data_IF_981315404470
#
_entry.id   IF_981315404470
#
_cell.length_a   1.000
_cell.length_b   1.000
_cell.length_c   1.000
_cell.angle_alpha   90.00
_cell.angle_beta   90.00
_cell.angle_gamma   90.00
#
_symmetry.space_group_name_H-M   'P 1'
#
loop_
_entity.id
_entity.type
_entity.pdbx_description
1 polymer ?
#
# COMPACT_ATOMS: atom_id res chain seq x y z
N UNK A 1 -44.26 -101.97 15.61
CA UNK A 1 -42.71 -101.25 15.99
C UNK A 1 -42.84 -100.19 15.34
N UNK A 2 -42.04 -99.21 16.16
CA UNK A 2 -41.47 -97.72 16.39
C UNK A 2 -42.72 -97.15 17.43
N UNK A 3 -42.38 -96.81 18.35
CA UNK A 3 -42.82 -95.81 19.17
C UNK A 3 -41.98 -94.65 18.65
N UNK A 4 -43.07 -93.44 19.05
CA UNK A 4 -42.12 -92.31 18.92
C UNK A 4 -42.58 -91.72 19.58
N UNK A 5 -41.81 -91.40 20.86
CA UNK A 5 -41.99 -90.72 22.00
C UNK A 5 -42.08 -89.12 21.72
N UNK A 6 -43.17 -88.16 22.13
CA UNK A 6 -43.03 -86.62 21.65
C UNK A 6 -42.43 -86.26 23.20
N UNK A 7 -41.43 -85.68 23.00
CA UNK A 7 -41.13 -85.55 24.57
C UNK A 7 -41.30 -83.84 24.18
N UNK A 8 -42.36 -83.65 24.79
CA UNK A 8 -42.88 -82.03 25.08
C UNK A 8 -42.16 -81.26 25.72
N UNK A 9 -40.99 -80.38 24.71
CA UNK A 9 -40.45 -79.21 24.95
C UNK A 9 -41.02 -78.32 26.01
N UNK A 10 -40.70 -78.37 27.03
CA UNK A 10 -41.75 -77.28 28.00
C UNK A 10 -41.15 -75.70 27.63
N UNK A 11 -42.31 -75.05 26.70
CA UNK A 11 -41.48 -73.78 25.87
C UNK A 11 -41.91 -72.46 26.68
N UNK A 12 -42.61 -73.10 28.35
CA UNK A 12 -42.53 -71.36 29.08
C UNK A 12 -41.23 -71.11 29.51
N UNK A 13 -39.83 -71.18 28.79
CA UNK A 13 -39.22 -70.29 29.08
C UNK A 13 -38.65 -69.34 28.09
N UNK A 14 -38.73 -70.00 26.76
CA UNK A 14 -38.14 -68.98 25.72
C UNK A 14 -38.71 -67.94 25.49
N UNK A 15 -40.39 -67.49 25.85
CA UNK A 15 -40.68 -66.01 25.35
C UNK A 15 -40.01 -64.85 26.81
N UNK A 16 -39.93 -65.35 27.44
CA UNK A 16 -39.07 -64.70 28.86
C UNK A 16 -37.18 -64.61 28.61
N UNK A 17 -36.92 -65.23 27.61
CA UNK A 17 -35.60 -65.20 27.27
C UNK A 17 -35.40 -63.89 26.30
N UNK A 18 -36.65 -63.85 25.20
CA UNK A 18 -36.44 -63.49 23.80
C UNK A 18 -37.27 -61.94 24.13
N UNK A 19 -37.98 -61.67 25.63
CA UNK A 19 -37.96 -60.52 26.06
C UNK A 19 -37.63 -60.02 26.67
N UNK A 20 -36.09 -60.47 27.77
CA UNK A 20 -34.92 -60.43 28.38
C UNK A 20 -34.01 -59.85 27.16
N UNK A 21 -33.86 -60.48 25.80
CA UNK A 21 -32.98 -59.83 24.60
C UNK A 21 -32.94 -58.52 24.43
N UNK A 22 -35.02 -58.51 23.56
CA UNK A 22 -35.34 -57.31 22.94
C UNK A 22 -34.97 -55.97 24.61
N UNK A 23 -35.44 -56.30 25.75
CA UNK A 23 -35.54 -55.35 26.37
C UNK A 23 -34.00 -55.24 26.96
N UNK A 24 -33.02 -55.69 26.66
CA UNK A 24 -31.53 -55.38 26.97
C UNK A 24 -30.68 -54.71 25.67
N UNK A 25 -31.39 -55.31 24.43
CA UNK A 25 -30.85 -54.07 23.12
C UNK A 25 -31.67 -52.60 23.44
N UNK A 26 -33.09 -52.62 23.86
CA UNK A 26 -33.45 -51.80 23.69
C UNK A 26 -32.49 -50.57 24.59
N UNK A 27 -32.36 -51.40 25.92
CA UNK A 27 -31.98 -50.35 26.66
C UNK A 27 -30.15 -49.97 26.66
N UNK A 28 -30.02 -50.80 25.77
CA UNK A 28 -28.55 -50.06 24.98
C UNK A 28 -28.58 -49.26 24.26
N UNK A 29 -29.51 -49.12 23.22
CA UNK A 29 -29.60 -48.43 22.23
C UNK A 29 -30.30 -47.08 22.72
N UNK A 30 -31.28 -47.04 23.85
CA UNK A 30 -31.62 -46.13 24.68
C UNK A 30 -30.74 -45.22 25.37
N UNK A 31 -29.90 -45.74 26.15
CA UNK A 31 -28.52 -45.50 27.13
C UNK A 31 -27.48 -44.07 25.81
N UNK A 32 -27.19 -45.28 24.58
CA UNK A 32 -26.29 -44.79 23.39
C UNK A 32 -27.08 -43.32 22.88
N UNK A 33 -28.40 -43.11 22.34
CA UNK A 33 -28.67 -41.92 22.33
C UNK A 33 -29.17 -41.03 22.95
N UNK A 34 -29.32 -41.59 24.62
CA UNK A 34 -29.20 -40.07 25.72
C UNK A 34 -27.40 -39.53 25.42
N UNK A 35 -26.87 -40.43 25.50
CA UNK A 35 -25.12 -40.46 25.25
C UNK A 35 -24.98 -39.04 24.16
N UNK A 36 -25.36 -39.06 22.96
CA UNK A 36 -25.48 -38.57 21.72
C UNK A 36 -26.11 -37.30 22.15
N UNK A 37 -27.43 -37.45 22.90
CA UNK A 37 -27.91 -36.29 22.80
C UNK A 37 -27.19 -35.32 23.85
N UNK A 38 -26.87 -35.74 25.08
CA UNK A 38 -25.53 -35.17 26.01
C UNK A 38 -24.86 -34.48 25.13
N UNK A 39 -23.58 -35.86 24.04
CA UNK A 39 -22.81 -34.90 23.92
C UNK A 39 -23.11 -33.45 22.72
N UNK A 40 -24.25 -33.28 22.21
CA UNK A 40 -24.60 -32.83 20.92
C UNK A 40 -25.01 -31.33 21.61
N UNK A 41 -25.35 -31.58 22.95
CA UNK A 41 -25.64 -30.46 23.45
C UNK A 41 -24.80 -29.63 24.49
N UNK A 42 -23.84 -30.82 24.94
CA UNK A 42 -22.25 -30.22 25.47
C UNK A 42 -21.94 -29.46 24.06
N UNK A 43 -21.26 -30.08 22.94
CA UNK A 43 -21.15 -29.13 21.88
C UNK A 43 -21.45 -28.28 21.69
N UNK A 44 -23.01 -28.03 21.61
CA UNK A 44 -23.93 -27.01 21.14
C UNK A 44 -23.72 -25.68 22.03
N UNK A 45 -23.44 -25.88 23.20
CA UNK A 45 -23.08 -24.97 24.63
C UNK A 45 -21.61 -24.25 24.07
N UNK A 46 -20.56 -25.56 23.60
CA UNK A 46 -19.32 -25.13 23.58
C UNK A 46 -19.49 -23.83 22.51
N UNK A 47 -19.94 -24.24 21.49
CA UNK A 47 -20.27 -23.41 19.97
C UNK A 47 -20.58 -22.11 20.42
N UNK A 48 -21.68 -22.01 21.36
CA UNK A 48 -22.49 -20.74 22.06
C UNK A 48 -21.35 -19.97 22.03
N UNK A 49 -20.48 -20.50 23.42
CA UNK A 49 -19.87 -19.73 24.40
C UNK A 49 -18.61 -19.41 23.31
N UNK A 50 -17.61 -19.86 22.37
CA UNK A 50 -17.18 -19.57 21.36
C UNK A 50 -17.80 -18.53 20.74
N UNK A 51 -18.70 -18.79 20.00
CA UNK A 51 -19.76 -17.15 19.19
C UNK A 51 -19.31 -15.89 20.24
N UNK A 52 -19.89 -16.03 21.21
CA UNK A 52 -19.92 -15.15 22.16
C UNK A 52 -18.32 -14.66 22.56
N UNK A 53 -17.66 -15.60 22.97
CA UNK A 53 -16.74 -14.56 23.10
C UNK A 53 -15.81 -14.28 22.22
N UNK A 54 -16.28 -14.77 20.52
CA UNK A 54 -15.60 -14.05 19.31
C UNK A 54 -16.23 -12.36 19.31
N UNK A 55 -17.89 -12.55 19.40
CA UNK A 55 -18.27 -11.01 19.21
C UNK A 55 -17.99 -10.15 20.90
N UNK A 56 -17.93 -10.31 21.40
CA UNK A 56 -17.07 -9.75 22.96
C UNK A 56 -16.39 -9.53 22.98
N UNK A 57 -14.98 -10.11 21.54
CA UNK A 57 -13.67 -9.70 21.36
C UNK A 57 -13.76 -8.49 20.19
N UNK A 58 -14.19 -8.79 19.22
CA UNK A 58 -14.96 -7.94 18.30
C UNK A 58 -15.47 -6.66 18.83
N UNK A 59 -15.77 -6.29 19.76
CA UNK A 59 -16.76 -5.56 20.79
C UNK A 59 -15.90 -4.94 21.25
N UNK A 60 -14.71 -5.57 21.41
CA UNK A 60 -13.51 -4.51 22.23
C UNK A 60 -12.74 -3.69 21.31
N UNK A 61 -12.51 -4.26 19.92
CA UNK A 61 -12.05 -3.77 18.60
C UNK A 61 -13.12 -2.42 18.37
N UNK A 62 -14.60 -2.61 18.38
CA UNK A 62 -15.22 -1.67 17.78
C UNK A 62 -14.95 -0.21 18.93
N UNK A 63 -15.04 -0.60 20.32
CA UNK A 63 -14.55 0.43 21.22
C UNK A 63 -12.93 0.80 21.64
N UNK A 64 -12.27 0.30 20.92
CA UNK A 64 -10.85 0.45 20.46
C UNK A 64 -10.94 2.10 19.87
N UNK A 65 -11.62 1.49 18.37
CA UNK A 65 -11.95 2.10 17.13
C UNK A 65 -12.59 3.58 17.56
N UNK A 66 -13.56 3.59 18.61
CA UNK A 66 -14.05 4.68 19.04
C UNK A 66 -13.55 5.66 20.35
N UNK A 67 -12.64 5.14 21.04
CA UNK A 67 -11.38 5.90 21.38
C UNK A 67 -10.37 6.79 21.09
N UNK A 68 -10.11 6.02 19.63
CA UNK A 68 -9.38 6.37 18.88
C UNK A 68 -9.27 7.42 17.97
N UNK A 69 -11.26 7.63 17.88
CA UNK A 69 -11.35 8.46 16.84
C UNK A 69 -11.55 10.00 17.66
N UNK A 70 -11.54 9.52 19.18
CA UNK A 70 -11.88 11.17 19.57
C UNK A 70 -10.37 11.72 20.63
N UNK A 71 -9.55 10.24 20.65
CA UNK A 71 -8.50 10.37 21.01
C UNK A 71 -7.09 9.75 20.29
N UNK A 72 -6.89 10.44 19.90
CA UNK A 72 -5.44 9.31 18.44
C UNK A 72 -4.42 9.22 18.85
N UNK A 73 -4.29 9.18 20.40
CA UNK A 73 -2.63 9.55 21.36
C UNK A 73 -3.08 8.32 22.07
N UNK A 74 -4.53 8.15 22.44
CA UNK A 74 -4.57 7.26 23.50
C UNK A 74 -4.52 5.71 23.65
N UNK A 75 -3.35 5.39 23.85
CA UNK A 75 -2.88 3.90 23.92
C UNK A 75 -2.76 3.18 25.17
N UNK A 76 -4.14 3.46 26.12
CA UNK A 76 -3.86 2.94 27.14
C UNK A 76 -4.64 1.35 26.82
N UNK A 77 -4.53 0.70 27.91
CA UNK A 77 -4.95 -0.79 27.54
C UNK A 77 -6.29 -0.61 28.98
N UNK A 78 -7.26 -1.37 28.24
CA UNK A 78 -8.38 -1.25 29.27
C UNK A 78 -9.16 -2.78 29.00
N UNK A 79 -9.58 -3.12 30.31
CA UNK A 79 -10.56 -4.16 30.31
C UNK A 79 -11.83 -3.41 30.69
N UNK A 80 -12.69 -4.42 30.15
CA UNK A 80 -14.43 -3.53 29.86
C UNK A 80 -15.37 -4.90 30.01
N UNK A 81 -16.31 -5.12 30.79
CA UNK A 81 -17.61 -5.91 30.56
C UNK A 81 -18.49 -5.26 29.49
N UNK A 82 -18.94 -6.13 28.93
CA UNK A 82 -20.13 -6.22 27.81
C UNK A 82 -21.14 -6.25 28.39
N UNK A 83 -22.35 -5.73 28.40
CA UNK A 83 -23.65 -6.02 28.87
C UNK A 83 -24.55 -6.01 27.60
N UNK A 84 -25.53 -6.63 27.91
CA UNK A 84 -26.89 -6.68 27.03
C UNK A 84 -27.77 -5.22 27.31
N UNK A 85 -28.87 -5.03 26.56
CA UNK A 85 -29.80 -4.05 26.58
C UNK A 85 -30.59 -3.99 28.18
N UNK A 86 -30.67 -4.68 28.70
CA UNK A 86 -31.09 -5.32 29.48
C UNK A 86 -30.14 -4.98 31.58
N UNK A 87 -28.86 -4.50 30.99
CA UNK A 87 -27.83 -5.00 31.80
C UNK A 87 -27.72 -5.73 32.57
N UNK A 88 -27.73 -6.86 31.62
CA UNK A 88 -27.13 -8.35 31.88
C UNK A 88 -25.61 -8.45 31.39
N UNK A 89 -24.67 -8.49 32.32
CA UNK A 89 -23.68 -9.08 31.88
C UNK A 89 -23.09 -10.48 30.03
N UNK A 90 -22.69 -9.69 29.49
CA UNK A 90 -22.21 -11.23 28.53
C UNK A 90 -21.14 -11.74 28.28
N UNK A 91 -20.17 -10.93 28.68
CA UNK A 91 -18.88 -11.25 28.89
C UNK A 91 -17.85 -10.05 29.38
N UNK A 92 -16.32 -9.99 29.32
CA UNK A 92 -15.51 -9.19 29.33
C UNK A 92 -14.27 -9.26 27.89
N UNK A 93 -13.86 -8.21 28.14
CA UNK A 93 -12.50 -8.09 27.31
C UNK A 93 -11.51 -7.39 27.54
N UNK A 94 -10.31 -7.40 27.04
CA UNK A 94 -8.78 -6.92 27.23
C UNK A 94 -8.72 -6.37 26.00
N UNK A 95 -8.22 -4.62 26.05
CA UNK A 95 -7.24 -4.31 24.77
C UNK A 95 -5.66 -3.73 25.26
N UNK A 96 -5.14 -4.59 24.41
CA UNK A 96 -3.88 -3.98 24.24
C UNK A 96 -3.74 -3.30 23.14
N UNK A 97 -2.55 -2.25 23.32
CA UNK A 97 -2.07 -1.75 21.71
C UNK A 97 -0.63 -2.08 21.67
N UNK A 98 -0.08 -2.23 20.62
CA UNK A 98 1.39 -2.16 20.11
C UNK A 98 1.40 -0.79 19.38
N UNK A 99 2.52 0.16 19.71
CA UNK A 99 2.96 1.20 19.02
C UNK A 99 3.45 0.87 17.58
N UNK A 100 3.20 1.29 16.21
CA UNK A 100 4.23 1.02 15.56
C UNK A 100 5.68 0.91 15.45
N UNK A 101 6.30 0.33 15.11
CA UNK A 101 7.86 0.66 14.81
C UNK A 101 8.23 1.98 13.88
N UNK A 102 9.25 2.48 14.12
CA UNK A 102 9.98 3.60 13.99
C UNK A 102 9.18 4.00 11.97
N UNK A 103 8.54 5.31 11.53
CA UNK A 103 8.15 5.43 10.34
C UNK A 103 6.70 4.57 9.92
N UNK A 104 5.67 3.83 10.40
CA UNK A 104 4.97 3.44 10.43
C UNK A 104 3.50 4.37 11.23
N UNK A 105 2.49 4.56 10.83
CA UNK A 105 1.85 5.50 11.60
C UNK A 105 0.51 4.79 12.31
N UNK A 106 0.76 3.07 11.80
CA UNK A 106 -0.68 2.20 11.87
C UNK A 106 -0.32 1.72 13.57
N UNK A 107 -1.38 1.71 14.22
CA UNK A 107 -1.49 0.81 15.47
C UNK A 107 -1.57 -0.45 15.61
N UNK A 108 -1.62 -1.19 15.99
CA UNK A 108 -2.13 -2.91 16.17
C UNK A 108 -2.40 -2.87 17.72
N UNK A 109 -4.31 -2.98 17.21
CA UNK A 109 -5.07 -3.45 18.34
C UNK A 109 -5.28 -4.53 18.63
N UNK A 110 -5.31 -5.22 19.88
CA UNK A 110 -5.39 -6.49 20.24
C UNK A 110 -6.96 -6.44 21.21
N UNK A 111 -7.54 -7.21 21.06
CA UNK A 111 -8.58 -7.90 21.94
C UNK A 111 -8.83 -8.95 21.66
N UNK A 112 -9.17 -9.06 23.91
CA UNK A 112 -9.36 -10.58 23.81
C UNK A 112 -10.50 -10.26 24.51
N UNK A 113 -11.21 -11.23 23.89
CA UNK A 113 -12.82 -11.52 24.71
C UNK A 113 -12.91 -13.23 25.20
N UNK A 114 -13.86 -12.77 26.36
CA UNK A 114 -14.60 -14.52 26.99
C UNK A 114 -16.16 -14.18 27.51
N UNK A 115 -16.61 -15.05 27.00
CA UNK A 115 -17.98 -15.22 27.48
C UNK A 115 -17.98 -15.47 29.62
N UNK A 116 -18.84 -14.65 29.84
CA UNK A 116 -18.64 -14.67 31.97
C UNK A 116 -18.58 -16.30 32.07
N UNK A 117 -19.49 -17.02 32.13
CA UNK A 117 -19.40 -18.34 32.64
C UNK A 117 -18.17 -19.01 32.17
N UNK A 118 -17.15 -18.37 31.02
CA UNK A 118 -16.37 -19.05 30.48
C UNK A 118 -14.83 -18.65 29.92
N UNK A 119 -14.49 -18.05 31.40
CA UNK A 119 -12.98 -17.33 31.10
C UNK A 119 -11.98 -18.27 30.43
N UNK A 120 -11.93 -19.29 30.61
CA UNK A 120 -10.99 -20.38 29.63
C UNK A 120 -11.33 -20.30 28.62
N UNK A 121 -12.62 -19.78 27.69
CA UNK A 121 -13.04 -19.95 26.17
C UNK A 121 -12.69 -18.58 25.89
N UNK A 122 -11.65 -18.15 25.68
CA UNK A 122 -11.44 -16.54 25.02
C UNK A 122 -11.30 -17.04 23.14
N UNK A 123 -11.37 -15.74 23.01
CA UNK A 123 -11.20 -15.62 21.69
C UNK A 123 -10.33 -13.93 21.63
N UNK A 124 -9.18 -14.14 20.53
CA UNK A 124 -8.51 -12.92 20.42
C UNK A 124 -8.09 -12.84 18.83
N UNK A 125 -8.98 -11.34 19.11
CA UNK A 125 -9.03 -10.35 17.39
C UNK A 125 -7.89 -9.58 17.42
N UNK A 126 -6.82 -9.13 16.49
CA UNK A 126 -5.91 -7.82 15.98
C UNK A 126 -6.80 -7.57 14.88
N UNK A 127 -6.71 -5.99 14.89
CA UNK A 127 -6.45 -5.28 13.62
C UNK A 127 -5.39 -4.13 13.66
N UNK A 128 -5.22 -3.60 12.36
CA UNK A 128 -4.45 -2.80 12.24
C UNK A 128 -4.66 -1.24 11.62
N UNK A 129 -5.30 -0.22 12.74
CA UNK A 129 -5.83 0.82 12.35
C UNK A 129 -5.08 2.46 12.52
N UNK A 130 -5.41 2.81 10.58
CA UNK A 130 -4.83 3.90 10.96
C UNK A 130 -5.21 4.56 9.38
N UNK A 131 -4.99 5.77 8.90
CA UNK A 131 -4.93 6.33 7.97
C UNK A 131 -4.23 5.22 6.40
N UNK A 132 -5.23 5.11 5.18
CA UNK A 132 -4.57 4.98 4.38
C UNK A 132 -3.52 5.22 4.26
N UNK A 133 -2.67 4.93 3.35
CA UNK A 133 -0.99 5.58 2.90
C UNK A 133 -1.24 6.32 0.90
N UNK A 134 -0.73 7.44 0.60
CA UNK A 134 -1.13 7.44 -0.91
C UNK A 134 -0.90 6.45 -1.55
N UNK A 135 -0.19 5.17 -1.13
CA UNK A 135 -0.14 4.19 -1.94
C UNK A 135 -0.95 3.31 -2.26
N UNK A 136 -2.18 3.34 -1.42
CA UNK A 136 -3.37 2.69 -1.61
C UNK A 136 -3.78 2.55 -3.12
N UNK A 137 -2.94 3.94 -3.87
CA UNK A 137 -3.11 4.16 -5.14
C UNK A 137 -2.28 3.67 -5.78
N UNK A 138 -2.25 2.95 -6.96
CA UNK A 138 -1.61 2.84 -8.00
C UNK A 138 -1.06 3.79 -8.71
N UNK A 139 -2.14 4.98 -8.89
CA UNK A 139 -1.90 6.30 -9.92
C UNK A 139 -2.81 7.41 -9.00
N UNK A 140 -1.70 8.09 -8.42
CA UNK A 140 -2.70 9.68 -7.74
C UNK A 140 -2.16 10.70 -8.14
N UNK A 141 -3.29 11.91 -9.30
CA UNK A 141 -2.78 12.67 -9.51
C UNK A 141 -3.87 13.97 -9.10
N UNK A 142 -2.98 14.98 -9.15
CA UNK A 142 -3.83 16.50 -8.62
C UNK A 142 -4.31 16.69 -9.57
N UNK A 143 -3.37 16.97 -10.87
CA UNK A 143 -3.73 17.61 -12.79
C UNK A 143 -4.38 16.17 -13.34
N UNK A 144 -5.05 16.44 -14.30
CA UNK A 144 -5.44 15.73 -15.00
C UNK A 144 -4.59 14.62 -16.04
N UNK A 145 -5.00 13.22 -16.29
CA UNK A 145 -4.05 12.59 -16.86
C UNK A 145 -4.39 11.19 -18.19
N UNK A 146 -3.59 11.10 -18.87
CA UNK A 146 -4.14 9.99 -19.78
C UNK A 146 -3.59 8.70 -19.80
N UNK A 147 -4.41 7.49 -19.77
CA UNK A 147 -3.87 6.38 -19.89
C UNK A 147 -4.15 5.81 -21.12
N UNK A 148 -3.07 5.62 -22.24
CA UNK A 148 -3.16 5.03 -23.29
C UNK A 148 -1.82 3.94 -23.31
N UNK A 149 -1.99 3.12 -22.14
CA UNK A 149 -1.64 1.81 -21.95
C UNK A 149 -3.12 0.54 -22.12
N UNK A 150 -2.65 -1.03 -22.34
CA UNK A 150 -3.33 -1.62 -22.62
C UNK A 150 -3.94 -2.30 -21.38
N UNK A 151 -3.44 -2.25 -20.19
CA UNK A 151 -3.31 -2.64 -18.96
C UNK A 151 -3.28 -1.63 -18.08
N UNK A 152 -3.82 -1.16 -17.13
CA UNK A 152 -4.34 -0.20 -15.72
C UNK A 152 -4.11 -1.31 -14.36
N UNK A 153 -3.55 -1.90 -13.56
CA UNK A 153 -3.51 -2.51 -12.34
C UNK A 153 -3.20 -1.71 -11.27
N UNK A 154 -4.45 -1.47 -10.41
CA UNK A 154 -4.61 -0.81 -8.82
C UNK A 154 -5.27 0.45 -9.11
N UNK A 155 -5.62 1.11 -8.13
CA UNK A 155 -6.55 1.92 -8.06
C UNK A 155 -6.08 3.02 -9.13
N UNK A 156 -6.23 3.99 -9.47
CA UNK A 156 -6.52 5.27 -9.96
C UNK A 156 -7.24 6.48 -9.25
N UNK A 157 -6.78 7.25 -9.09
CA UNK A 157 -7.33 8.93 -8.60
C UNK A 157 -6.52 9.74 -9.27
N UNK A 158 -7.73 10.70 -9.92
CA UNK A 158 -6.94 12.41 -10.41
C UNK A 158 -7.76 13.40 -9.73
N UNK A 159 -7.39 14.43 -9.31
CA UNK A 159 -8.27 15.64 -8.77
C UNK A 159 -8.89 16.34 -10.09
N UNK A 160 -8.29 16.18 -10.93
CA UNK A 160 -8.75 16.32 -12.80
C UNK A 160 -9.23 15.06 -13.19
N UNK A 161 -9.14 15.46 -14.48
CA UNK A 161 -10.06 14.55 -15.35
C UNK A 161 -8.72 13.48 -15.98
N UNK A 162 -9.29 12.15 -15.90
CA UNK A 162 -9.05 11.22 -16.98
C UNK A 162 -9.61 10.29 -17.72
N UNK A 163 -8.70 10.88 -18.83
CA UNK A 163 -8.88 10.31 -20.09
C UNK A 163 -8.17 8.52 -19.78
N UNK A 164 -9.02 7.32 -20.00
CA UNK A 164 -8.86 6.06 -19.63
C UNK A 164 -9.09 5.12 -21.12
N UNK A 165 -8.20 5.07 -22.04
CA UNK A 165 -8.16 4.20 -23.00
C UNK A 165 -7.64 2.91 -23.27
N UNK A 166 -7.28 2.47 -21.61
CA UNK A 166 -6.78 1.42 -21.45
C UNK A 166 -7.55 0.35 -20.59
N UNK A 167 -8.24 -0.91 -20.42
CA UNK A 167 -8.39 -1.77 -19.65
C UNK A 167 -8.03 -1.49 -17.97
N UNK A 168 -8.86 -1.18 -17.15
CA UNK A 168 -8.78 -1.00 -15.72
C UNK A 168 -8.85 -2.19 -14.81
N UNK A 169 -8.47 -2.28 -13.91
CA UNK A 169 -8.71 -3.96 -12.90
C UNK A 169 -9.12 -3.49 -11.81
N UNK A 170 -9.32 -2.18 -11.34
CA UNK A 170 -9.54 -1.91 -9.93
C UNK A 170 -10.64 -0.27 -10.77
N UNK A 171 -10.79 0.33 -9.11
CA UNK A 171 -11.13 1.47 -9.55
C UNK A 171 -10.76 2.79 -9.85
N UNK A 172 -11.43 3.53 -10.52
CA UNK A 172 -10.90 5.05 -11.70
C UNK A 172 -11.96 5.71 -11.20
N UNK A 173 -11.08 7.01 -10.53
CA UNK A 173 -11.93 8.24 -9.88
C UNK A 173 -11.09 9.48 -10.25
N UNK A 174 -12.51 10.42 -10.31
CA UNK A 174 -12.31 11.56 -10.53
C UNK A 174 -13.02 12.93 -9.77
N UNK A 175 -11.93 13.56 -9.24
CA UNK A 175 -13.24 14.76 -8.23
C UNK A 175 -14.18 15.31 -8.94
N UNK A 176 -13.59 15.87 -10.37
CA UNK A 176 -14.27 16.50 -11.19
C UNK A 176 -15.94 15.74 -12.09
N UNK A 177 -16.64 16.01 -11.69
CA UNK A 177 -18.22 15.88 -12.51
C UNK A 177 -17.46 16.22 -14.18
N UNK A 178 -16.69 17.07 -14.85
CA UNK A 178 -16.49 17.51 -15.83
C UNK A 178 -15.22 18.30 -16.62
N UNK A 179 -14.19 18.02 -17.25
CA UNK A 179 -13.02 18.47 -17.53
C UNK A 179 -12.79 18.95 -18.84
N UNK A 180 -11.85 19.67 -18.77
CA UNK A 180 -11.76 20.34 -20.22
C UNK A 180 -10.55 20.01 -20.91
N UNK A 181 -10.83 18.59 -21.94
CA UNK A 181 -9.46 17.74 -22.54
C UNK A 181 -8.61 18.85 -23.57
N UNK A 182 -7.92 18.97 -23.71
CA UNK A 182 -6.82 19.41 -24.12
C UNK A 182 -6.09 18.56 -25.32
N UNK A 183 -4.76 19.12 -25.85
CA UNK A 183 -4.15 18.26 -26.93
C UNK A 183 -3.24 17.35 -26.40
N UNK A 184 -2.32 17.39 -24.39
CA UNK A 184 -1.44 16.89 -24.07
C UNK A 184 -3.06 15.54 -23.43
N UNK A 185 -3.89 15.64 -23.71
CA UNK A 185 -4.97 14.96 -23.58
C UNK A 185 -5.33 14.20 -24.92
N UNK A 186 -4.97 14.71 -25.66
CA UNK A 186 -4.80 13.76 -27.15
C UNK A 186 -6.49 14.79 -28.15
N UNK A 187 -6.70 15.75 -27.03
CA UNK A 187 -7.71 16.61 -28.25
C UNK A 187 -7.23 17.77 -28.80
N UNK A 188 -8.02 17.79 -30.27
CA UNK A 188 -7.02 18.80 -31.30
C UNK A 188 -7.82 19.87 -30.61
N UNK A 189 -8.91 20.15 -30.17
CA UNK A 189 -9.21 21.44 -29.70
C UNK A 189 -10.02 20.99 -28.42
N UNK A 190 -10.60 22.59 -27.55
CA UNK A 190 -10.40 22.48 -26.22
C UNK A 190 -12.00 21.64 -26.20
N UNK A 191 -11.98 20.36 -25.79
CA UNK A 191 -13.32 19.83 -25.64
C UNK A 191 -13.59 19.63 -24.14
N UNK A 192 -15.21 19.57 -23.54
CA UNK A 192 -15.97 19.19 -22.30
C UNK A 192 -15.93 17.76 -22.45
N UNK A 193 -15.07 16.67 -21.35
CA UNK A 193 -15.60 15.54 -20.95
C UNK A 193 -16.16 15.39 -20.02
N UNK A 194 -16.48 14.27 -19.36
CA UNK A 194 -16.78 13.84 -18.34
C UNK A 194 -15.59 13.86 -17.15
N UNK A 195 -15.81 13.47 -15.81
CA UNK A 195 -14.12 13.48 -14.72
C UNK A 195 -13.18 11.75 -15.46
N UNK A 196 -14.31 11.22 -15.92
CA UNK A 196 -13.46 9.78 -16.72
C UNK A 196 -14.09 9.59 -17.81
N UNK A 197 -13.57 9.45 -18.84
CA UNK A 197 -13.59 9.44 -20.52
C UNK A 197 -12.72 8.52 -20.73
N UNK A 198 -13.01 7.60 -22.02
CA UNK A 198 -12.23 7.17 -23.41
C UNK A 198 -12.70 6.23 -24.00
N UNK A 199 -11.83 5.01 -24.53
CA UNK A 199 -12.35 3.77 -24.96
C UNK A 199 -11.48 2.84 -24.26
N UNK A 200 -11.60 2.78 -23.15
CA UNK A 200 -10.90 1.79 -22.14
C UNK A 200 -12.21 1.13 -21.61
N UNK A 201 -11.94 -0.39 -21.49
CA UNK A 201 -12.28 -1.34 -21.00
C UNK A 201 -13.01 -1.40 -19.72
N UNK A 202 -13.78 -1.85 -18.90
CA UNK A 202 -14.34 -1.62 -17.42
C UNK A 202 -14.52 -0.57 -17.03
N UNK A 203 -15.56 0.05 -18.01
CA UNK A 203 -16.07 1.33 -17.60
C UNK A 203 -16.93 1.86 -16.32
N UNK A 204 -17.75 0.45 -15.66
CA UNK A 204 -18.58 0.10 -14.82
C UNK A 204 -17.74 0.37 -13.12
N UNK A 205 -15.99 0.42 -13.46
CA UNK A 205 -14.98 0.72 -12.38
C UNK A 205 -14.67 2.15 -12.45
N UNK A 206 -15.55 2.97 -13.29
CA UNK A 206 -15.46 4.32 -13.51
C UNK A 206 -16.30 5.04 -12.59
N UNK A 207 -15.79 5.64 -11.81
CA UNK A 207 -16.26 6.64 -10.50
C UNK A 207 -16.30 8.68 -10.55
N UNK A 208 -17.39 9.18 -10.89
CA UNK A 208 -16.86 10.56 -11.04
C UNK A 208 -18.32 11.47 -10.50
N UNK A 209 -18.51 12.50 -9.95
CA UNK A 209 -17.74 12.93 -9.11
C UNK A 209 -17.38 12.87 -7.96
N UNK A 210 -16.34 12.55 -7.61
CA UNK A 210 -15.88 11.75 -5.98
C UNK A 210 -15.13 13.15 -5.19
N UNK A 211 -14.44 12.89 -3.74
CA UNK A 211 -13.97 13.86 -3.00
C UNK A 211 -12.96 13.87 -3.31
N UNK A 212 -12.19 15.04 -3.64
CA UNK A 212 -10.83 15.50 -3.43
C UNK A 212 -9.72 14.95 -3.01
N UNK A 213 -8.75 14.35 -3.53
CA UNK A 213 -8.23 14.18 -2.47
C UNK A 213 -7.26 15.29 -2.17
N UNK A 214 -6.96 15.78 -1.00
CA UNK A 214 -5.83 17.22 -0.51
C UNK A 214 -4.04 16.39 -0.33
N UNK A 215 -3.76 17.40 -1.34
CA UNK A 215 -2.08 17.34 -1.75
C UNK A 215 -1.35 18.28 -1.02
N UNK A 216 -2.02 19.12 -0.27
CA UNK A 216 -1.40 20.25 0.62
C UNK A 216 -0.87 19.40 1.83
N UNK A 217 -1.67 18.87 2.88
CA UNK A 217 -1.51 18.03 3.90
C UNK A 217 0.01 16.99 3.72
N UNK A 218 0.24 16.99 2.15
CA UNK A 218 2.09 16.11 2.52
C UNK A 218 2.84 17.63 2.80
N UNK A 219 2.63 18.60 2.57
CA UNK A 219 3.95 20.08 2.73
C UNK A 219 4.30 20.31 4.30
N UNK A 220 3.60 19.99 5.15
CA UNK A 220 3.65 19.75 6.32
C UNK A 220 4.53 18.76 7.03
N UNK A 221 4.23 17.45 6.42
CA UNK A 221 4.96 16.34 7.17
C UNK A 221 6.12 16.42 6.65
N UNK A 222 7.11 17.56 5.46
CA UNK A 222 8.48 17.75 4.92
C UNK A 222 9.30 18.31 5.99
N UNK A 223 8.66 18.91 6.78
CA UNK A 223 9.14 19.82 7.58
C UNK A 223 9.55 19.13 8.89
N UNK A 224 8.50 18.30 9.70
CA UNK A 224 8.42 17.26 10.28
C UNK A 224 9.62 16.18 10.22
N UNK A 225 9.42 15.85 8.70
CA UNK A 225 10.82 15.07 8.16
C UNK A 225 12.55 15.52 8.52
N UNK A 226 11.66 16.82 8.16
CA UNK A 226 13.28 17.80 8.28
C UNK A 226 14.11 17.42 9.75
N UNK A 227 13.08 18.08 10.43
CA UNK A 227 13.47 18.19 11.81
C UNK A 227 13.21 16.80 12.74
N UNK A 228 12.90 15.64 12.00
CA UNK A 228 13.67 14.54 12.45
C UNK A 228 15.08 13.93 12.05
N UNK A 229 15.20 14.19 10.94
CA UNK A 229 16.12 13.67 10.30
C UNK A 229 17.39 14.73 10.94
N UNK A 230 17.46 15.84 10.96
CA UNK A 230 18.75 17.03 11.30
C UNK A 230 18.40 17.13 13.06
N UNK A 231 17.55 17.71 13.59
CA UNK A 231 17.20 17.59 14.90
C UNK A 231 17.33 16.84 15.96
N UNK A 232 16.58 15.66 15.82
CA UNK A 232 16.49 14.70 16.70
C UNK A 232 17.36 13.31 15.99
N UNK A 233 18.30 13.35 14.71
CA UNK A 233 19.41 12.24 14.54
C UNK A 233 18.86 11.21 13.93
N UNK A 234 17.09 10.74 13.40
CA UNK A 234 16.45 9.79 12.76
C UNK A 234 16.72 9.96 11.67
N UNK A 235 17.79 8.37 11.08
CA UNK A 235 18.09 8.06 9.84
C UNK A 235 19.19 8.75 9.19
N UNK A 236 19.65 9.12 8.01
CA UNK A 236 20.48 9.99 7.41
C UNK A 236 20.15 11.07 6.91
N UNK A 237 20.73 12.18 7.25
CA UNK A 237 20.43 13.35 6.62
C UNK A 237 21.68 13.97 5.98
N UNK A 238 21.74 14.61 4.70
CA UNK A 238 22.69 15.24 3.93
C UNK A 238 22.21 16.69 3.07
N UNK A 239 22.76 17.35 4.34
CA UNK A 239 23.06 18.60 3.99
C UNK A 239 23.43 19.45 2.85
N UNK A 240 23.22 20.65 1.93
CA UNK A 240 23.20 21.04 1.02
C UNK A 240 24.20 22.25 0.98
N UNK A 241 24.98 22.21 2.30
CA UNK A 241 26.08 23.10 2.51
C UNK A 241 27.40 22.18 1.84
N UNK A 242 27.08 20.60 2.22
CA UNK A 242 27.99 19.81 1.79
C UNK A 242 28.78 19.58 0.70
N UNK A 243 27.53 19.46 -0.02
CA UNK A 243 27.09 19.09 -1.45
C UNK A 243 25.96 19.54 -2.48
N UNK A 244 26.33 21.35 -2.91
CA UNK A 244 25.15 21.63 -3.42
C UNK A 244 24.77 21.03 -5.28
N UNK A 245 25.60 20.55 -5.48
CA UNK A 245 25.17 19.96 -6.57
C UNK A 245 24.04 18.58 -6.78
N UNK A 246 24.21 18.08 -5.36
CA UNK A 246 23.34 17.03 -4.99
C UNK A 246 24.31 15.65 -4.87
N UNK A 247 23.30 14.84 -4.41
CA UNK A 247 23.63 13.39 -3.84
C UNK A 247 23.47 12.12 -4.80
N UNK A 248 24.39 11.04 -5.16
CA UNK A 248 24.13 10.09 -5.63
C UNK A 248 23.79 8.85 -4.77
N UNK A 249 22.50 8.32 -4.57
CA UNK A 249 22.34 6.69 -3.71
C UNK A 249 22.53 5.85 -4.49
N UNK A 250 23.67 5.33 -4.09
CA UNK A 250 23.49 3.50 -4.65
C UNK A 250 23.07 2.24 -3.68
N UNK A 251 21.98 2.02 -3.78
CA UNK A 251 21.39 1.02 -2.76
C UNK A 251 22.10 -0.11 -3.21
N UNK A 252 22.60 -0.86 -2.49
CA UNK A 252 23.30 -1.81 -2.42
C UNK A 252 22.03 -3.50 -1.87
N UNK A 253 22.35 -4.79 -2.32
CA UNK A 253 21.98 -6.10 -2.15
C UNK A 253 21.72 -6.24 -0.46
N UNK A 254 23.17 -6.04 0.13
CA UNK A 254 23.23 -6.63 1.65
C UNK A 254 22.49 -5.45 2.40
N UNK A 255 21.82 -4.37 2.07
CA UNK A 255 21.06 -3.76 3.06
C UNK A 255 21.91 -2.61 2.70
N UNK A 256 23.23 -2.00 2.81
CA UNK A 256 23.61 -0.50 2.41
C UNK A 256 23.56 0.41 1.71
N UNK A 257 23.88 1.84 1.48
CA UNK A 257 23.58 2.98 0.82
C UNK A 257 25.33 3.26 0.74
N UNK A 258 25.59 3.14 -0.73
CA UNK A 258 26.91 4.07 -0.71
C UNK A 258 26.20 5.93 -1.43
N UNK A 259 26.34 6.19 -0.77
CA UNK A 259 26.59 7.86 -0.54
C UNK A 259 27.57 8.17 -1.83
N UNK A 260 27.25 8.70 -2.49
CA UNK A 260 28.05 9.63 -3.71
C UNK A 260 27.97 11.00 -3.03
N UNK A 261 29.00 12.22 -3.28
CA UNK A 261 29.18 13.64 -3.62
C UNK A 261 29.51 13.58 -5.16
N UNK A 262 28.30 14.58 -5.31
CA UNK A 262 28.13 15.02 -6.91
C UNK A 262 29.10 16.02 -7.26
N UNK A 263 30.11 15.78 -8.17
CA UNK A 263 31.04 16.88 -8.28
C UNK A 263 31.06 17.27 -9.83
N UNK A 264 30.36 16.49 -10.97
CA UNK A 264 29.93 17.29 -12.09
C UNK A 264 28.38 17.05 -12.51
N UNK A 265 28.59 17.41 -13.29
CA UNK A 265 27.13 17.06 -14.31
C UNK A 265 27.79 16.77 -15.77
N UNK A 266 27.17 16.11 -16.37
CA UNK A 266 27.68 16.16 -18.02
C UNK A 266 27.07 17.43 -18.16
N UNK A 267 27.92 17.50 -19.92
CA UNK A 267 27.47 18.78 -20.77
C UNK A 267 25.90 18.88 -21.05
N UNK A 268 25.29 20.24 -20.61
CA UNK A 268 24.35 20.40 -20.61
C UNK A 268 23.26 19.98 -21.94
N UNK A 269 22.09 19.39 -21.94
CA UNK A 269 21.23 19.04 -23.18
C UNK A 269 20.19 19.90 -23.03
N UNK A 270 19.54 20.49 -24.01
CA UNK A 270 18.01 20.90 -24.29
C UNK A 270 17.07 20.31 -24.22
N UNK A 271 16.07 20.30 -23.61
CA UNK A 271 14.83 19.35 -23.16
C UNK A 271 14.10 20.45 -22.68
N UNK A 272 12.39 19.52 -22.91
CA UNK A 272 11.13 20.42 -22.77
C UNK A 272 10.05 19.22 -21.50
N UNK A 273 9.35 20.13 -20.50
CA UNK A 273 8.71 19.68 -19.78
C UNK A 273 7.11 20.16 -20.12
N UNK A 274 6.56 19.31 -19.86
CA UNK A 274 5.26 19.87 -19.85
C UNK A 274 5.03 20.33 -17.80
N UNK A 275 4.44 21.72 -17.44
CA UNK A 275 4.36 22.29 -16.44
C UNK A 275 3.42 23.57 -16.55
N UNK A 276 2.26 23.06 -15.47
CA UNK A 276 1.16 23.92 -15.41
C UNK A 276 -0.14 24.65 -17.03
N UNK A 277 0.18 23.62 -17.55
CA UNK A 277 -0.39 23.61 -19.21
C UNK A 277 0.22 24.34 -19.88
N UNK A 278 2.03 24.28 -20.04
CA UNK A 278 2.73 24.91 -21.17
C UNK A 278 3.61 24.26 -20.80
N UNK A 279 4.63 24.28 -22.04
CA UNK A 279 5.69 24.25 -22.49
C UNK A 279 6.85 24.74 -22.05
N UNK A 280 7.82 23.90 -21.40
CA UNK A 280 8.66 24.61 -20.20
C UNK A 280 10.28 24.11 -21.18
N UNK A 281 10.66 25.28 -21.44
CA UNK A 281 12.29 24.82 -22.02
C UNK A 281 13.62 24.97 -20.80
N UNK A 282 14.51 23.83 -20.61
CA UNK A 282 15.34 23.76 -19.88
C UNK A 282 16.66 23.25 -20.50
N UNK A 283 17.71 24.03 -20.06
CA UNK A 283 19.22 23.58 -20.59
C UNK A 283 19.66 23.42 -19.38
N UNK A 284 20.49 22.24 -19.11
CA UNK A 284 20.59 21.49 -18.04
C UNK A 284 21.12 20.01 -18.01
N UNK A 285 22.20 19.40 -17.27
CA UNK A 285 21.82 18.05 -17.35
C UNK A 285 21.20 17.34 -15.89
N UNK A 286 20.44 16.15 -16.46
CA UNK A 286 20.36 15.02 -15.08
C UNK A 286 21.44 13.83 -14.99
N UNK A 287 22.44 13.83 -15.65
CA UNK A 287 23.13 12.77 -15.53
C UNK A 287 24.50 13.46 -15.24
N UNK A 288 25.14 12.60 -14.54
CA UNK A 288 26.66 12.72 -13.54
C UNK A 288 27.46 12.21 -14.49
N UNK A 289 28.49 13.48 -14.60
CA UNK A 289 29.72 12.88 -14.85
C UNK A 289 30.49 12.65 -13.99
N UNK A 290 30.80 13.35 -13.33
CA UNK A 290 31.89 12.40 -11.65
C UNK A 290 30.87 13.12 -10.58
N UNK A 291 31.41 11.77 -9.33
CA UNK A 291 30.93 11.52 -8.25
C UNK A 291 31.95 10.90 -7.34
N UNK A 292 32.64 11.14 -5.81
CA UNK A 292 33.26 10.92 -5.31
C UNK A 292 32.49 10.37 -3.95
N UNK A 293 32.26 9.31 -3.68
CA UNK A 293 32.07 8.21 -2.47
C UNK A 293 32.36 8.92 -0.86
N UNK A 294 31.18 10.02 -0.80
CA UNK A 294 31.47 10.31 0.93
C UNK A 294 31.07 9.74 1.87
N UNK A 295 30.43 8.41 1.97
CA UNK A 295 29.98 7.20 2.92
C UNK A 295 29.36 6.30 2.27
N UNK A 296 30.06 4.82 3.57
CA UNK A 296 28.83 4.13 3.02
C UNK A 296 27.81 4.00 4.21
N UNK A 297 26.42 3.95 4.47
CA UNK A 297 25.22 3.86 5.08
C UNK A 297 24.58 2.78 5.38
N UNK A 298 24.16 2.18 6.44
CA UNK A 298 23.84 0.65 6.44
C UNK A 298 22.27 1.19 6.91
N UNK A 299 21.32 0.50 6.16
CA UNK A 299 20.12 0.90 6.37
C UNK A 299 19.30 0.52 7.93
N UNK A 300 19.09 0.90 8.64
CA UNK A 300 18.33 0.61 10.05
C UNK A 300 16.64 -0.02 9.64
N UNK A 301 17.12 -1.29 10.48
CA UNK A 301 15.96 -2.34 9.87
C UNK A 301 14.54 -1.74 11.94
N UNK A 302 13.49 -1.60 11.68
CA UNK A 302 12.70 -2.22 10.17
C UNK A 302 12.63 -1.46 9.40
N UNK A 303 13.09 -0.01 9.51
CA UNK A 303 12.44 1.01 8.56
C UNK A 303 13.10 2.17 8.93
N UNK A 304 13.99 2.57 7.97
CA UNK A 304 14.93 3.70 7.58
C UNK A 304 14.47 4.89 6.85
N UNK A 305 15.11 5.88 6.79
CA UNK A 305 14.48 7.54 6.39
C UNK A 305 15.91 8.01 6.18
N UNK A 306 15.86 8.51 4.86
CA UNK A 306 17.34 9.52 4.09
C UNK A 306 16.60 10.92 4.29
N UNK A 307 17.21 11.78 4.31
CA UNK A 307 16.45 13.33 4.01
C UNK A 307 17.90 13.90 3.79
N UNK A 308 17.74 14.65 2.09
CA UNK A 308 18.24 15.55 1.34
C UNK A 308 18.10 16.94 0.91
N UNK A 309 18.65 17.92 1.39
CA UNK A 309 18.76 18.92 1.06
C UNK A 309 18.71 19.56 -0.32
N UNK A 310 19.50 18.69 -1.28
CA UNK A 310 19.74 18.64 -2.49
C UNK A 310 19.32 17.72 -3.60
N UNK A 311 19.44 18.20 -4.72
CA UNK A 311 18.96 16.72 -5.78
C UNK A 311 19.79 15.73 -5.66
N UNK A 312 18.77 14.67 -5.32
CA UNK A 312 19.53 13.01 -5.35
C UNK A 312 19.32 12.57 -6.70
N UNK A 313 20.17 11.14 -6.42
CA UNK A 313 20.81 10.44 -7.57
C UNK A 313 19.91 9.30 -6.99
N UNK A 314 19.36 8.30 -7.58
CA UNK A 314 18.72 7.35 -6.98
C UNK A 314 19.19 5.83 -8.26
N UNK A 315 19.98 4.50 -7.32
CA UNK A 315 20.00 3.41 -8.19
C UNK A 315 20.26 2.14 -7.62
N UNK A 316 20.28 1.07 -7.87
CA UNK A 316 20.82 -0.08 -7.40
C UNK A 316 19.82 -0.73 -6.80
N UNK A 317 20.17 -2.34 -6.00
CA UNK A 317 19.42 -3.44 -5.22
C UNK A 317 19.21 -2.85 -3.86
N UNK A 318 17.65 -2.18 -3.47
CA UNK A 318 17.03 -1.77 -1.91
C UNK A 318 16.41 -3.18 -1.71
N UNK A 319 17.30 -3.50 -0.15
CA UNK A 319 16.43 -4.28 0.59
C UNK A 319 16.69 -3.48 2.02
N UNK A 320 15.24 -4.22 2.15
CA UNK A 320 15.16 -3.25 3.44
C UNK A 320 14.22 -2.64 3.42
N UNK A 321 13.47 -1.21 4.52
CA UNK A 321 12.24 -0.20 4.12
C UNK A 321 12.70 0.83 4.52
N UNK A 322 12.99 1.46 3.33
CA UNK A 322 13.27 2.82 3.16
C UNK A 322 12.82 4.40 2.54
N UNK A 323 12.74 5.61 2.73
CA UNK A 323 11.94 6.26 2.48
C UNK A 323 13.12 7.60 2.01
N UNK A 324 13.25 8.30 1.38
CA UNK A 324 14.71 8.97 0.37
C UNK A 324 13.46 10.40 -0.18
N UNK A 325 13.81 11.11 0.83
CA UNK A 325 13.20 12.66 0.68
C UNK A 325 14.21 13.81 -0.26
N UNK A 326 13.57 14.35 -1.11
CA UNK A 326 14.93 15.54 -1.76
C UNK A 326 14.21 16.49 -1.44
N UNK A 327 14.33 17.57 -0.52
CA UNK A 327 13.16 18.88 -0.03
C UNK A 327 14.71 19.91 0.80
N UNK A 328 14.47 21.57 0.65
CA UNK A 328 15.36 22.17 1.28
C UNK A 328 14.27 22.99 2.17
N UNK A 329 14.39 23.15 3.51
CA UNK A 329 13.65 23.66 4.49
C UNK A 329 15.03 24.79 4.91
N UNK A 330 14.42 25.76 5.57
CA UNK A 330 13.08 26.26 4.91
C UNK A 330 12.38 26.59 3.28
N UNK A 331 11.15 26.58 3.09
CA UNK A 331 11.06 26.53 1.99
C UNK A 331 11.47 28.25 0.87
N UNK A 332 12.34 28.21 0.16
CA UNK A 332 12.88 29.37 -1.18
C UNK A 332 11.66 28.65 -2.30
N UNK A 333 11.05 29.47 -2.42
CA UNK A 333 9.85 29.42 -3.57
C UNK A 333 10.58 29.13 -5.16
N UNK A 334 11.94 28.91 -5.40
CA UNK A 334 12.14 28.99 -6.64
C UNK A 334 13.26 27.89 -7.26
N UNK A 335 13.75 27.24 -5.90
CA UNK A 335 14.25 26.00 -6.49
C UNK A 335 13.62 24.77 -5.53
N UNK A 336 13.27 24.08 -6.19
CA UNK A 336 12.86 22.43 -5.49
C UNK A 336 13.52 21.51 -6.20
N UNK A 337 14.04 20.76 -4.97
CA UNK A 337 15.04 19.41 -5.40
C UNK A 337 13.78 18.42 -6.11
N UNK A 338 15.10 18.13 -6.88
CA UNK A 338 14.48 16.57 -7.86
C UNK A 338 15.29 15.45 -7.31
N UNK A 339 14.19 14.45 -7.15
CA UNK A 339 15.07 13.68 -7.56
C UNK A 339 14.90 12.63 -8.83
N UNK A 340 16.08 12.50 -9.08
CA UNK A 340 16.31 11.58 -10.90
C UNK A 340 17.12 10.26 -10.53
N UNK A 341 16.43 9.20 -11.19
CA UNK A 341 16.30 7.89 -11.45
C UNK A 341 17.37 7.43 -12.31
N UNK A 342 18.85 7.05 -12.31
CA UNK A 342 20.11 7.42 -12.66
C UNK A 342 20.24 5.87 -13.79
N UNK A 343 20.15 5.13 -13.04
CA UNK A 343 20.10 3.20 -13.17
C UNK A 343 18.65 2.63 -13.26
N UNK A 344 19.15 1.67 -13.32
CA UNK A 344 17.98 0.38 -12.19
C UNK A 344 17.81 1.01 -11.40
N UNK A 345 16.86 0.79 -10.32
CA UNK A 345 16.27 0.47 -9.07
C UNK A 345 15.52 -0.70 -9.10
N UNK A 346 15.89 -1.81 -8.18
CA UNK A 346 15.25 -2.89 -8.18
C UNK A 346 14.98 -3.86 -6.56
N UNK A 347 14.17 -4.17 -6.34
CA UNK A 347 13.81 -4.62 -4.89
C UNK A 347 14.57 -6.30 -4.82
N UNK A 348 15.06 -6.08 -3.98
CA UNK A 348 15.88 -7.65 -3.22
C UNK A 348 15.04 -8.77 -3.53
N UNK A 349 13.80 -8.52 -3.04
CA UNK A 349 12.59 -9.27 -2.72
C UNK A 349 11.46 -8.73 -3.00
N UNK A 350 10.29 -9.52 -3.39
CA UNK A 350 9.28 -9.08 -3.44
C UNK A 350 7.79 -9.42 -2.72
N UNK A 351 8.58 -10.00 -0.89
CA UNK A 351 7.63 -10.33 -0.06
C UNK A 351 6.90 -9.45 0.57
N UNK A 352 7.44 -8.01 -0.42
CA UNK A 352 6.82 -6.79 1.20
C UNK A 352 8.05 -6.11 2.51
N UNK A 353 9.23 -7.25 2.55
CA UNK A 353 10.41 -6.73 2.89
C UNK A 353 11.43 -5.63 2.44
N UNK A 354 11.19 -5.99 1.49
CA UNK A 354 11.77 -4.52 0.62
C UNK A 354 11.23 -3.68 -0.17
N UNK A 355 10.82 -2.04 0.67
CA UNK A 355 10.37 -1.46 0.13
C UNK A 355 10.99 0.56 -0.42
N UNK A 356 11.09 1.15 -1.13
CA UNK A 356 11.75 1.98 -1.28
C UNK A 356 10.37 3.32 -2.05
N UNK A 357 10.43 4.50 -0.80
CA UNK A 357 9.72 5.34 -0.53
C UNK A 357 10.60 6.55 -1.85
N UNK A 358 10.36 7.68 -2.56
CA UNK A 358 10.83 8.65 -3.02
C UNK A 358 9.86 9.78 -3.21
N UNK A 359 10.14 11.02 -2.11
CA UNK A 359 9.34 11.90 -2.34
C UNK A 359 10.42 13.24 -2.49
N UNK A 360 9.86 14.04 -3.87
CA UNK A 360 10.91 14.62 -4.20
C UNK A 360 9.69 15.62 -3.66
N UNK A 361 10.26 17.16 -2.95
CA UNK A 361 9.77 18.73 -3.38
C UNK A 361 9.30 19.10 -5.16
N UNK A 362 10.42 18.97 -5.77
CA UNK A 362 10.32 19.06 -7.28
C UNK A 362 9.76 18.31 -8.14
N UNK A 363 10.37 17.03 -8.58
CA UNK A 363 9.77 15.95 -9.71
C UNK A 363 10.91 14.84 -9.42
N UNK A 364 10.27 13.33 -9.58
CA UNK A 364 11.02 12.41 -9.90
C UNK A 364 10.99 12.14 -11.39
N UNK A 365 12.17 12.75 -11.52
CA UNK A 365 13.05 12.67 -13.14
C UNK A 365 13.68 11.36 -13.63
N UNK A 366 13.33 10.66 -14.84
CA UNK A 366 14.65 9.99 -15.45
C UNK A 366 15.35 10.36 -16.12
N UNK A 367 16.54 10.33 -16.25
CA UNK A 367 17.66 11.05 -16.53
C UNK A 367 18.08 9.97 -17.95
N UNK A 368 18.76 11.21 -18.75
CA UNK A 368 18.83 11.00 -20.40
C UNK A 368 19.61 9.33 -20.64
N UNK A 369 20.75 9.64 -20.27
CA UNK A 369 21.48 7.84 -20.06
C UNK A 369 20.93 6.95 -19.35
N UNK A 370 19.74 6.34 -19.21
CA UNK A 370 19.92 5.21 -18.73
C UNK A 370 19.51 3.86 -19.52
N UNK A 371 19.73 3.00 -19.08
CA UNK A 371 19.54 1.55 -19.89
C UNK A 371 18.00 1.46 -20.51
N UNK A 372 18.64 0.92 -22.18
CA UNK A 372 17.58 0.85 -22.86
C UNK A 372 16.58 -0.04 -22.22
N UNK A 373 16.41 -0.85 -20.91
CA UNK A 373 15.55 -1.37 -20.47
C UNK A 373 15.79 -1.23 -18.90
N UNK A 374 14.97 -0.22 -19.12
CA UNK A 374 15.43 0.80 -16.90
C UNK A 374 13.82 -0.39 -16.79
N UNK A 375 14.47 -0.52 -15.05
CA UNK A 375 13.35 -0.88 -14.11
C UNK A 375 13.63 -0.23 -13.15
N UNK A 376 12.52 0.13 -12.76
CA UNK A 376 11.76 1.20 -11.10
C UNK A 376 11.15 0.56 -10.16
N UNK A 377 11.69 0.19 -9.22
CA UNK A 377 10.77 -0.39 -7.63
C UNK A 377 10.99 0.36 -6.77
N UNK A 378 9.61 0.98 -6.62
CA UNK A 378 9.15 2.35 -5.57
C UNK A 378 8.11 3.15 -6.15
N UNK A 379 7.74 3.64 -4.55
CA UNK A 379 6.63 4.88 -4.61
C UNK A 379 7.65 5.72 -5.39
N UNK A 380 6.86 6.33 -6.06
CA UNK A 380 7.42 7.37 -6.75
C UNK A 380 6.70 8.75 -6.43
N UNK A 381 7.28 10.07 -5.82
CA UNK A 381 6.44 11.07 -5.65
C UNK A 381 6.70 12.19 -5.83
N UNK A 382 6.09 13.02 -6.36
CA UNK A 382 6.39 14.26 -6.94
C UNK A 382 5.43 15.79 -6.00
N UNK A 383 5.64 16.31 -4.88
CA UNK A 383 4.80 16.98 -4.63
C UNK A 383 4.44 18.03 -4.89
N UNK A 384 5.34 18.60 -5.82
CA UNK A 384 5.08 20.28 -6.34
C UNK A 384 4.91 19.92 -8.09
N UNK A 385 5.61 19.26 -8.04
CA UNK A 385 6.06 18.64 -10.01
C UNK A 385 5.86 17.49 -10.16
N UNK A 386 5.99 16.70 -11.14
CA UNK A 386 5.97 16.04 -12.22
C UNK A 386 6.53 14.71 -11.87
N UNK A 387 5.90 13.28 -11.67
CA UNK A 387 6.43 12.24 -11.76
C UNK A 387 7.19 11.72 -13.14
N UNK A 388 8.03 11.52 -14.19
CA UNK A 388 7.92 11.33 -15.53
C UNK A 388 9.35 11.35 -16.12
N UNK A 389 9.63 11.37 -17.20
CA UNK A 389 10.35 11.76 -18.41
C UNK A 389 10.43 13.02 -19.00
N UNK A 390 11.54 13.42 -19.21
CA UNK A 390 11.25 15.36 -20.26
C UNK A 390 10.97 14.58 -21.14
N UNK A 391 11.21 15.77 -22.45
CA UNK A 391 11.03 15.49 -24.11
C UNK A 391 12.45 15.73 -24.24
N UNK A 392 13.20 15.31 -24.47
CA UNK A 392 14.42 15.29 -25.57
C UNK A 392 14.35 14.83 -27.03
N UNK A 393 14.79 16.17 -27.64
CA UNK A 393 14.39 16.23 -29.14
C UNK A 393 15.62 15.18 -29.85
N UNK A 394 15.54 14.53 -30.92
CA UNK A 394 16.89 13.87 -31.56
C UNK A 394 17.78 14.76 -31.87
N UNK A 395 18.83 14.86 -31.64
CA UNK A 395 20.35 15.34 -32.02
C UNK A 395 21.71 14.47 -31.43
N UNK A 396 22.51 15.26 -32.11
CA UNK A 396 24.17 14.81 -31.65
C UNK A 396 24.22 14.56 -30.06
N UNK A 397 23.67 15.55 -29.43
CA UNK A 397 24.07 15.70 -27.97
C UNK A 397 23.12 14.49 -26.92
N UNK A 398 21.30 14.14 -27.32
CA UNK A 398 20.53 13.73 -27.02
C UNK A 398 20.64 11.63 -27.49
N UNK A 399 21.69 11.70 -29.02
CA UNK A 399 21.25 10.40 -29.31
C UNK A 399 22.78 9.73 -29.15
N UNK A 400 22.29 8.33 -28.78
CA UNK A 400 20.70 7.67 -29.09
C UNK A 400 19.75 7.49 -27.94
N UNK A 401 20.15 8.42 -26.68
CA UNK A 401 19.35 8.19 -25.78
C UNK A 401 17.92 8.84 -25.64
N UNK A 402 17.40 9.84 -26.58
CA UNK A 402 16.47 10.47 -26.70
C UNK A 402 15.34 9.52 -26.69
N UNK A 403 15.78 7.81 -26.94
CA UNK A 403 14.67 6.96 -27.19
C UNK A 403 15.37 5.89 -26.26
N UNK A 404 14.43 5.03 -25.86
CA UNK A 404 14.50 3.27 -24.93
C UNK A 404 13.80 2.66 -25.23
N UNK A 405 14.07 1.41 -25.57
CA UNK A 405 13.42 0.13 -25.42
C UNK A 405 12.03 0.10 -24.42
N UNK A 406 12.28 -0.07 -23.18
CA UNK A 406 11.19 -0.57 -22.34
C UNK A 406 11.38 0.32 -20.77
N UNK A 407 10.40 0.31 -20.17
CA UNK A 407 10.61 0.87 -18.64
C UNK A 407 9.09 -0.05 -18.09
N UNK A 408 9.75 -0.32 -17.22
CA UNK A 408 8.82 -1.44 -15.93
C UNK A 408 8.85 -0.72 -15.07
N UNK A 409 7.93 -0.40 -14.51
CA UNK A 409 7.57 0.25 -12.73
C UNK A 409 7.26 -0.76 -12.07
N UNK A 410 7.47 -0.82 -10.64
CA UNK A 410 6.66 -1.61 -9.45
C UNK A 410 6.13 -0.99 -8.15
N UNK A 411 5.22 -0.58 -8.02
CA UNK A 411 4.74 0.32 -7.09
C UNK A 411 3.96 1.34 -7.42
N UNK A 412 3.87 2.30 -6.70
CA UNK A 412 2.80 3.56 -7.18
C UNK A 412 3.49 5.12 -7.82
N UNK A 413 2.79 5.68 -8.79
CA UNK A 413 3.43 7.05 -9.32
C UNK A 413 2.56 8.37 -8.76
N UNK A 414 2.71 9.14 -7.85
CA UNK A 414 1.84 10.26 -7.49
C UNK A 414 2.75 11.32 -7.75
N UNK A 415 1.94 12.39 -8.04
CA UNK A 415 1.85 13.63 -8.83
C UNK A 415 0.81 14.36 -8.95
N UNK A 416 1.60 15.85 -8.47
CA UNK A 416 0.87 17.33 -8.22
C UNK A 416 0.50 17.44 -9.83
N UNK A 417 1.71 17.03 -10.35
CA UNK A 417 1.20 17.83 -11.62
C UNK A 417 1.21 16.65 -12.42
N UNK A 418 0.85 16.99 -14.45
CA UNK A 418 0.68 16.58 -15.31
C UNK A 418 1.72 15.65 -15.39
N UNK A 419 1.32 14.03 -14.98
CA UNK A 419 2.34 12.62 -15.32
C UNK A 419 1.58 12.04 -16.77
N UNK A 420 2.92 11.53 -17.70
CA UNK A 420 2.45 10.54 -18.22
C UNK A 420 3.10 9.16 -17.61
N UNK A 421 2.30 8.37 -17.31
CA UNK A 421 2.25 6.66 -16.59
C UNK A 421 3.04 6.40 -17.57
N UNK A 422 3.17 6.43 -18.93
CA UNK A 422 4.28 5.56 -20.03
C UNK A 422 5.29 6.52 -20.48
N UNK A 423 5.93 7.41 -19.78
CA UNK A 423 7.20 7.95 -19.71
C UNK A 423 7.75 8.14 -21.39
N UNK A 424 6.63 8.71 -21.76
CA UNK A 424 6.76 8.57 -23.42
C UNK A 424 6.23 9.54 -24.22
N UNK A 425 6.74 10.45 -25.14
CA UNK A 425 6.55 12.03 -26.02
C UNK A 425 5.75 10.83 -27.01
N UNK A 426 4.60 11.22 -27.81
CA UNK A 426 4.21 10.76 -28.89
C UNK A 426 3.86 12.29 -30.02
N UNK A 427 3.97 11.98 -31.15
CA UNK A 427 3.44 12.74 -32.10
C UNK A 427 2.04 12.97 -32.45
N UNK A 428 1.38 13.76 -33.22
CA UNK A 428 0.02 13.19 -33.66
C UNK A 428 0.04 12.21 -34.44
N UNK A 429 0.68 11.14 -34.96
CA UNK A 429 0.62 10.68 -35.63
C UNK A 429 1.02 9.02 -34.76
N UNK A 430 1.07 9.32 -33.63
CA UNK A 430 0.94 8.20 -32.34
C UNK A 430 2.38 7.64 -32.59
N UNK A 431 3.48 8.34 -33.34
CA UNK A 431 4.88 7.37 -33.04
C UNK A 431 5.20 8.13 -31.77
N UNK A 432 5.90 7.14 -31.19
CA UNK A 432 7.03 7.63 -30.18
C UNK A 432 8.22 7.99 -30.76
N UNK A 433 8.54 9.98 -30.03
CA UNK A 433 9.19 10.48 -30.89
C UNK A 433 10.48 10.81 -29.69
N UNK A 434 10.06 10.39 -28.44
CA UNK A 434 11.25 10.67 -27.31
C UNK A 434 10.78 10.00 -25.96
N UNK A 435 11.46 9.30 -24.77
CA UNK A 435 11.28 8.56 -23.89
C UNK A 435 11.41 6.90 -24.35
N UNK A 436 10.43 6.47 -23.74
CA UNK A 436 10.28 5.11 -23.90
C UNK A 436 9.35 4.30 -24.63
N UNK A 437 9.55 3.34 -25.36
CA UNK A 437 8.69 2.99 -26.57
C UNK A 437 7.50 1.91 -25.89
N UNK A 438 8.44 1.09 -25.20
CA UNK A 438 7.14 0.54 -24.28
C UNK A 438 7.55 0.98 -22.83
N UNK A 439 6.10 0.60 -21.78
CA UNK A 439 5.84 1.10 -20.44
C UNK A 439 5.10 -0.15 -19.62
N UNK A 440 5.67 -0.78 -19.03
CA UNK A 440 4.68 -1.57 -17.99
C UNK A 440 4.89 -0.99 -16.47
N UNK A 441 3.36 -0.71 -15.93
CA UNK A 441 3.09 -0.48 -14.33
C UNK A 441 2.44 -1.36 -13.95
N UNK A 442 3.25 -1.72 -12.57
CA UNK A 442 2.99 -3.14 -12.37
C UNK A 442 2.75 -1.99 -10.48
N UNK A 443 1.24 -2.76 -10.08
CA UNK A 443 1.07 -2.04 -8.49
C UNK A 443 1.49 -3.08 -7.70
N UNK A 444 2.48 -2.46 -6.50
CA UNK A 444 2.80 -3.64 -6.01
C UNK A 444 1.43 -4.21 -4.32
N UNK A 445 0.97 -4.89 -4.63
CA UNK A 445 -0.02 -5.18 -3.41
C UNK A 445 0.60 -4.62 -2.12
N UNK A 446 1.20 -5.03 -1.75
CA UNK A 446 2.17 -4.99 -0.22
C UNK A 446 2.34 -3.21 0.11
N UNK A 447 2.40 -2.71 -0.67
CA UNK A 447 2.67 -0.83 -0.12
C UNK A 447 0.78 -0.15 0.00
N UNK A 448 0.03 -1.51 -0.28
CA UNK A 448 -1.15 -0.94 0.01
C UNK A 448 -1.79 -0.90 1.62
N UNK A 449 -0.83 -2.18 2.26
CA UNK A 449 -0.95 -2.09 3.66
C UNK A 449 0.34 -2.19 4.39
N UNK A 450 1.44 -1.62 3.94
CA UNK A 450 3.13 -1.63 3.73
C UNK A 450 3.57 -0.57 3.12
N UNK A 451 3.19 0.54 3.25
CA UNK A 451 3.68 2.01 2.72
C UNK A 451 5.34 2.14 2.98
N UNK A 452 5.79 2.78 1.91
CA UNK A 452 7.29 3.12 2.71
C UNK A 452 7.31 3.78 4.08
N UNK A 453 7.91 3.82 4.55
CA UNK A 453 8.17 4.23 6.06
C UNK A 453 7.90 5.94 5.88
N UNK A 454 7.53 6.48 6.69
CA UNK A 454 6.80 8.23 7.14
C UNK A 454 6.56 8.52 5.88
N UNK A 455 5.70 7.71 4.84
CA UNK A 455 5.17 7.71 4.03
C UNK A 455 3.53 8.58 4.22
N UNK A 456 3.28 9.74 2.95
CA UNK A 456 2.01 10.95 3.83
C UNK A 456 0.79 9.52 3.46
N UNK A 457 -0.19 9.99 4.01
CA UNK A 457 -1.46 9.76 4.64
C UNK A 457 -2.47 10.46 4.08
N UNK A 458 -3.68 9.59 3.73
CA UNK A 458 -4.97 10.35 3.07
C UNK A 458 -6.07 9.88 4.03
N UNK A 459 -7.45 10.80 4.38
CA UNK A 459 -8.78 10.57 4.28
C UNK A 459 -8.08 10.35 6.31
N UNK A 460 -9.61 9.31 6.91
CA UNK A 460 -9.76 9.12 8.16
C UNK A 460 -9.05 8.05 8.46
N UNK A 461 -8.69 7.71 9.81
CA UNK A 461 -8.33 6.32 9.96
C UNK A 461 -9.36 5.70 10.20
N UNK A 462 -9.22 3.94 9.99
CA UNK A 462 -10.07 3.29 9.81
C UNK A 462 -9.22 1.65 10.04
N UNK A 463 -9.95 0.83 10.53
CA UNK A 463 -9.55 -0.95 9.99
C UNK A 463 -9.34 -0.92 8.73
N UNK A 464 -7.81 -1.33 8.79
CA UNK A 464 -6.93 -1.46 7.38
C UNK A 464 -6.87 -2.92 7.40
N UNK A 465 -6.32 -3.92 8.62
CA UNK A 465 -6.34 -5.28 8.32
C UNK A 465 -7.39 -5.67 9.67
N UNK A 466 -7.22 -7.28 9.99
CA UNK A 466 -8.36 -7.62 10.73
C UNK A 466 -7.65 -9.28 10.62
N UNK A 467 -7.48 -9.94 11.69
CA UNK A 467 -7.36 -11.04 12.32
C UNK A 467 -7.72 -11.74 13.16
N UNK A 468 -7.98 -12.90 13.11
CA UNK A 468 -8.26 -13.99 14.84
C UNK A 468 -7.29 -14.65 14.87
N UNK A 469 -6.02 -14.34 15.97
CA UNK A 469 -4.83 -15.07 16.58
C UNK A 469 -4.83 -16.16 17.44
N UNK A 470 -5.98 -16.14 18.13
CA UNK A 470 -5.78 -17.62 18.79
C UNK A 470 -7.10 -17.82 19.72
N UNK A 471 -7.58 -18.59 20.04
CA UNK A 471 -8.28 -19.72 20.84
C UNK A 471 -8.00 -20.19 22.34
N UNK A 472 -8.35 -19.71 23.00
CA UNK A 472 -8.64 -20.56 24.19
C UNK A 472 -9.38 -21.64 23.70
N UNK A 473 -9.03 -23.15 24.84
CA UNK A 473 -9.67 -24.25 24.58
C UNK A 473 -9.68 -24.71 25.78
#
# INVERSE_FOLDING_TARGET
MLKFSRAFLNIRGTTLVMTLVFLSILSIISTSIVGLVIAENKLAKLRLTEEYSFQVAESGLQYARWRMAHDASDFTGATQTLTDFAGGEVGSYTLTFTTPAGGDSRISITSKGWYKDATNLYRTVTAKYGKMAFTYYSFLFDEGAWFGIPTVDGRVHSNGGIRMDGTVNSLVTSAVSSYTCTQVHGCNTNETKAGVWGAGGNQSLWTYPVVPIDFNSVITNLEDLHELAEDMGVGLFLSKNATPKGYELNFLADGTVEVYKVESLENPVSHRRWVNGLWKNYTNSLDIDDAELLQVYTLQQPSDFIFAESDVWVRGTVKGRVTVVAAEIPQESANYQDIVISDNVVYNTYDGSAVLGLIAKGNVLIALKVPDDLRVDGVLMAQTGIVGRDYYESGPQTNPYYLRTSITTYGSIISKGFSDPQFRWIDPDLNVVSGFVTSTNIYDPNIAFNAPPYFPTVGVADFMDWEEKAKGT
#
